data_IF_447359930016
#
_entry.id   IF_447359930016
#
_cell.length_a   1.000
_cell.length_b   1.000
_cell.length_c   1.000
_cell.angle_alpha   90.00
_cell.angle_beta   90.00
_cell.angle_gamma   90.00
#
_symmetry.space_group_name_H-M   'P 1'
#
loop_
_entity.id
_entity.type
_entity.pdbx_description
1 polymer ?
#
# COMPACT_ATOMS: atom_id res chain seq x y z
N UNK A 1 35.55 -0.59 -7.01
CA UNK A 1 34.25 -0.65 -7.62
C UNK A 1 33.21 -0.32 -6.82
N UNK A 2 33.21 1.17 -6.97
CA UNK A 2 31.86 1.31 -6.01
C UNK A 2 30.47 0.83 -6.82
N UNK A 3 29.85 0.28 -6.26
CA UNK A 3 28.45 -0.04 -6.52
C UNK A 3 27.64 1.32 -6.26
N UNK A 4 27.68 2.33 -7.37
CA UNK A 4 26.43 3.29 -7.42
C UNK A 4 25.32 3.07 -6.67
N UNK A 5 24.90 2.86 -5.36
CA UNK A 5 24.20 2.24 -4.85
C UNK A 5 22.75 3.07 -5.13
N UNK A 6 21.47 2.67 -6.18
CA UNK A 6 20.72 3.31 -6.52
C UNK A 6 19.93 3.70 -5.45
N UNK A 7 19.59 5.15 -5.12
CA UNK A 7 18.85 5.39 -4.24
C UNK A 7 17.10 5.94 -4.38
N UNK A 8 16.25 5.26 -3.95
CA UNK A 8 14.97 5.76 -4.08
C UNK A 8 14.19 6.05 -3.02
N UNK A 9 13.49 6.71 -3.05
CA UNK A 9 12.64 7.45 -2.39
C UNK A 9 11.00 6.61 -2.14
N UNK A 10 10.39 7.12 -0.82
CA UNK A 10 9.05 6.51 -0.50
C UNK A 10 8.15 7.59 -0.91
N UNK A 11 7.42 7.14 -1.82
CA UNK A 11 6.73 8.09 -2.55
C UNK A 11 4.93 8.04 -2.00
N UNK A 12 4.53 7.08 -1.46
CA UNK A 12 3.60 6.54 -0.60
C UNK A 12 3.21 7.42 -0.08
N UNK A 13 1.73 8.59 -0.02
CA UNK A 13 1.81 9.70 1.36
C UNK A 13 1.15 9.08 3.13
N UNK A 14 0.80 7.86 2.45
CA UNK A 14 0.16 7.01 3.68
C UNK A 14 1.10 6.26 4.59
N UNK A 15 2.09 6.27 4.22
CA UNK A 15 3.49 5.62 4.52
C UNK A 15 4.29 6.12 5.86
N UNK A 16 4.41 5.64 6.76
CA UNK A 16 5.57 6.22 7.87
C UNK A 16 6.39 6.39 7.21
N UNK A 17 7.23 6.29 6.55
CA UNK A 17 8.88 6.59 5.67
C UNK A 17 8.37 7.31 5.14
N UNK A 18 7.55 7.71 4.32
CA UNK A 18 7.47 9.04 3.21
C UNK A 18 8.00 9.97 3.32
N UNK A 19 8.82 9.90 1.98
CA UNK A 19 9.62 11.15 2.04
C UNK A 19 11.20 11.04 2.04
N UNK A 20 11.43 9.58 2.64
CA UNK A 20 12.52 9.00 3.24
C UNK A 20 13.35 8.31 1.75
N UNK A 21 14.57 8.50 2.37
CA UNK A 21 15.66 7.84 0.48
C UNK A 21 16.27 6.71 1.59
N UNK A 22 16.44 5.55 0.58
CA UNK A 22 16.86 4.56 1.03
C UNK A 22 18.01 4.14 0.23
N UNK A 23 19.14 3.05 -0.12
CA UNK A 23 19.79 2.70 -0.97
C UNK A 23 18.94 1.16 -1.54
N UNK A 24 19.00 0.88 -2.72
CA UNK A 24 18.81 -0.39 -3.33
C UNK A 24 19.21 -0.92 -3.31
N UNK A 25 19.04 -2.51 -2.26
CA UNK A 25 19.62 -3.53 -1.99
C UNK A 25 19.28 -4.41 -3.49
N UNK A 26 18.07 -4.59 -3.72
CA UNK A 26 17.65 -5.33 -4.31
C UNK A 26 16.57 -5.25 -4.94
N UNK A 27 15.78 -5.22 -6.75
CA UNK A 27 14.88 -5.10 -6.95
C UNK A 27 13.89 -6.45 -7.29
N UNK A 28 12.88 -7.14 -6.96
CA UNK A 28 12.44 -8.35 -7.91
C UNK A 28 11.24 -8.50 -7.74
N UNK A 29 10.56 -9.22 -9.00
CA UNK A 29 9.20 -9.33 -9.11
C UNK A 29 9.18 -10.96 -7.97
N UNK A 30 7.97 -10.60 -7.12
CA UNK A 30 8.02 -11.62 -6.23
C UNK A 30 6.84 -11.79 -6.24
N UNK A 31 6.16 -13.53 -6.34
CA UNK A 31 4.44 -13.61 -6.48
C UNK A 31 3.88 -12.46 -6.92
N UNK A 32 4.34 -12.06 -8.13
CA UNK A 32 3.50 -11.09 -8.90
C UNK A 32 3.82 -9.88 -8.76
N UNK A 33 4.51 -9.03 -7.65
CA UNK A 33 4.46 -8.18 -7.54
C UNK A 33 5.57 -7.43 -7.27
N UNK A 34 5.86 -6.55 -7.83
CA UNK A 34 7.31 -5.79 -8.14
C UNK A 34 7.72 -5.30 -6.67
N UNK A 35 9.06 -5.64 -6.01
CA UNK A 35 9.33 -4.93 -5.17
C UNK A 35 10.63 -4.99 -4.51
N UNK A 36 11.18 -3.95 -3.98
CA UNK A 36 12.32 -2.81 -3.64
C UNK A 36 12.84 -3.70 -2.29
N UNK A 37 14.13 -4.17 -1.93
CA UNK A 37 14.25 -4.70 -0.58
C UNK A 37 15.54 -3.49 -0.22
N UNK A 38 15.51 -2.67 0.59
CA UNK A 38 16.66 -2.04 1.64
C UNK A 38 16.86 -2.40 2.94
N UNK A 39 18.00 -1.69 3.34
CA UNK A 39 18.20 -1.48 4.94
C UNK A 39 17.83 -0.56 5.81
N UNK A 40 16.62 -0.48 6.43
CA UNK A 40 16.55 0.50 7.50
C UNK A 40 17.99 1.03 8.21
N UNK A 41 17.22 1.77 9.09
CA UNK A 41 18.52 2.58 9.98
C UNK A 41 19.07 1.86 10.99
N UNK A 42 18.46 0.54 11.48
CA UNK A 42 19.26 -0.23 11.96
C UNK A 42 20.20 -1.42 11.18
N UNK A 43 20.19 -1.80 10.13
CA UNK A 43 20.55 -2.42 9.18
C UNK A 43 19.34 -3.66 8.87
N UNK A 44 18.31 -3.39 9.18
CA UNK A 44 17.78 -4.29 8.73
C UNK A 44 16.99 -4.44 7.65
N UNK A 45 17.47 -5.86 6.51
CA UNK A 45 16.42 -5.93 5.45
C UNK A 45 14.89 -6.08 5.61
N UNK A 46 14.63 -4.76 4.87
CA UNK A 46 13.27 -4.94 4.76
C UNK A 46 12.78 -4.21 3.26
N UNK A 47 11.42 -4.61 3.02
CA UNK A 47 10.95 -4.70 1.64
C UNK A 47 9.67 -4.20 1.84
N UNK A 48 9.41 -3.26 0.35
CA UNK A 48 8.13 -2.72 -0.23
C UNK A 48 7.66 -2.46 -1.36
N UNK A 49 6.59 -2.67 -1.59
CA UNK A 49 6.26 -2.52 -3.35
C UNK A 49 7.07 -1.18 -3.70
N UNK A 50 7.91 -1.36 -5.31
CA UNK A 50 8.22 -0.83 -5.85
C UNK A 50 7.01 0.51 -6.29
N UNK A 51 5.76 0.10 -6.48
CA UNK A 51 4.63 1.22 -6.58
C UNK A 51 4.52 2.10 -5.40
N UNK A 52 5.26 1.93 -4.50
CA UNK A 52 5.64 2.98 -2.98
C UNK A 52 6.46 3.79 -3.27
N UNK A 53 7.12 3.76 -4.37
CA UNK A 53 9.17 4.68 -4.24
C UNK A 53 8.95 4.72 -5.29
N UNK A 54 9.65 5.73 -5.71
CA UNK A 54 10.42 6.13 -6.96
C UNK A 54 11.32 5.38 -7.80
N UNK A 55 11.39 3.96 -7.26
CA UNK A 55 12.01 3.08 -8.11
C UNK A 55 10.76 2.32 -9.26
N UNK A 56 9.38 2.77 -8.99
CA UNK A 56 8.68 2.21 -9.79
C UNK A 56 8.63 3.68 -11.17
N UNK A 57 8.38 3.02 -11.81
CA UNK A 57 7.81 3.96 -13.15
C UNK A 57 6.76 4.87 -12.82
N UNK A 58 6.40 6.14 -12.38
CA UNK A 58 5.41 6.79 -13.00
C UNK A 58 4.42 6.20 -13.99
N UNK A 59 3.14 6.47 -13.04
CA UNK A 59 1.67 5.75 -13.90
C UNK A 59 1.84 7.04 -14.18
N UNK A 60 0.64 6.93 -15.79
CA UNK A 60 0.36 8.02 -16.47
C UNK A 60 -0.47 8.94 -15.31
N UNK A 61 -1.50 8.12 -14.44
CA UNK A 61 -2.39 9.13 -13.64
C UNK A 61 -1.49 10.07 -12.49
N UNK A 62 -0.57 9.24 -12.14
CA UNK A 62 0.52 10.08 -11.23
C UNK A 62 1.43 11.11 -12.13
N UNK A 63 1.76 11.19 -13.69
CA UNK A 63 1.86 11.94 -13.92
C UNK A 63 1.44 13.23 -14.28
N UNK A 64 -0.07 12.65 -14.43
CA UNK A 64 -1.40 14.00 -14.90
C UNK A 64 -1.38 14.90 -13.49
N UNK A 65 -1.66 13.81 -12.39
CA UNK A 65 -2.07 14.50 -11.11
C UNK A 65 -1.14 15.45 -10.49
N UNK A 66 0.05 15.15 -10.60
CA UNK A 66 1.19 15.64 -9.97
C UNK A 66 1.10 16.17 -8.93
N UNK A 67 0.51 15.21 -7.82
CA UNK A 67 0.23 14.92 -6.73
C UNK A 67 -0.97 15.87 -5.87
N UNK A 68 -1.93 16.19 -6.72
CA UNK A 68 -3.11 17.03 -6.63
C UNK A 68 -4.26 16.27 -6.53
N UNK A 69 -4.01 15.01 -6.83
CA UNK A 69 -4.83 13.46 -6.81
C UNK A 69 -4.19 12.33 -6.45
N UNK A 70 -4.48 12.00 -5.05
CA UNK A 70 -4.26 10.51 -4.81
C UNK A 70 -4.76 9.65 -5.32
N UNK A 71 -6.22 9.49 -5.73
CA UNK A 71 -7.33 8.42 -6.34
C UNK A 71 -7.41 8.91 -7.59
N UNK A 72 -7.76 7.85 -8.50
CA UNK A 72 -8.47 7.68 -10.07
C UNK A 72 -10.13 8.13 -9.15
N UNK A 73 -10.79 8.31 -9.65
CA UNK A 73 -12.02 8.79 -9.80
C UNK A 73 -12.89 6.78 -9.31
N UNK A 74 -12.55 6.07 -10.62
CA UNK A 74 -12.79 4.80 -10.12
C UNK A 74 -12.21 4.31 -8.96
N UNK A 75 -10.90 4.35 -8.39
CA UNK A 75 -10.52 3.64 -7.44
C UNK A 75 -11.56 4.55 -5.99
N UNK A 76 -11.93 5.30 -6.30
CA UNK A 76 -13.01 5.79 -4.95
C UNK A 76 -14.56 5.64 -5.32
N UNK A 77 -14.87 5.06 -6.37
CA UNK A 77 -16.10 4.13 -6.40
C UNK A 77 -15.82 2.90 -6.25
N UNK A 78 -14.89 2.31 -6.42
CA UNK A 78 -14.27 1.15 -5.91
C UNK A 78 -14.56 0.86 -4.15
N UNK A 79 -13.69 1.71 -3.75
CA UNK A 79 -13.47 1.82 -2.34
C UNK A 79 -15.02 2.38 -1.36
N UNK A 80 -15.92 3.14 -2.45
CA UNK A 80 -17.32 2.94 -1.40
C UNK A 80 -17.88 1.69 -1.53
N UNK A 81 -18.24 1.32 -2.61
CA UNK A 81 -18.66 -0.17 -2.69
C UNK A 81 -18.24 -1.52 -2.07
N UNK A 82 -16.76 -0.91 -1.87
CA UNK A 82 -16.45 -1.89 -0.79
C UNK A 82 -16.43 -1.62 0.42
N UNK A 83 -16.26 -0.31 0.89
CA UNK A 83 -17.28 -0.01 2.34
C UNK A 83 -18.39 -0.48 2.55
N UNK A 84 -19.68 0.08 1.81
CA UNK A 84 -20.68 -0.56 1.44
C UNK A 84 -21.11 -2.01 2.04
N UNK A 85 -20.22 -2.68 1.37
CA UNK A 85 -20.08 -4.09 1.54
C UNK A 85 -19.92 -4.38 2.90
N UNK A 86 -18.50 -3.73 3.35
CA UNK A 86 -18.18 -4.35 4.60
C UNK A 86 -18.79 -3.74 5.57
N UNK A 87 -19.84 -2.97 5.72
CA UNK A 87 -20.58 -2.28 6.67
C UNK A 87 -21.94 -3.09 6.78
N UNK A 88 -22.32 -3.84 5.56
CA UNK A 88 -23.59 -5.07 5.51
C UNK A 88 -23.03 -6.07 6.14
N UNK A 89 -21.81 -6.75 5.99
CA UNK A 89 -21.46 -7.85 6.36
C UNK A 89 -21.05 -8.05 7.95
N UNK A 90 -20.25 -6.99 8.29
CA UNK A 90 -20.34 -6.36 9.69
C UNK A 90 -21.78 -6.28 10.57
N UNK A 91 -22.78 -5.64 10.32
CA UNK A 91 -24.27 -5.75 11.03
C UNK A 91 -24.97 -7.21 10.56
N UNK A 92 -24.56 -7.90 9.71
CA UNK A 92 -25.59 -9.04 9.56
C UNK A 92 -24.40 -10.13 10.73
N UNK A 93 -23.16 -10.00 10.73
CA UNK A 93 -22.43 -10.75 11.67
C UNK A 93 -22.93 -10.35 13.11
N UNK A 94 -23.20 -8.82 13.45
CA UNK A 94 -23.77 -8.30 15.01
C UNK A 94 -24.83 -8.98 15.08
N UNK A 95 -25.71 -9.05 14.30
CA UNK A 95 -27.18 -9.34 14.50
C UNK A 95 -27.43 -10.97 14.65
N UNK A 96 -26.47 -11.63 13.65
CA UNK A 96 -26.38 -13.45 14.36
C UNK A 96 -25.58 -13.41 15.59
N UNK A 97 -24.45 -12.95 16.27
CA UNK A 97 -24.22 -13.11 17.36
C UNK A 97 -25.30 -12.58 18.08
N UNK A 98 -26.29 -11.73 18.22
CA UNK A 98 -27.04 -10.88 19.42
C UNK A 98 -28.37 -11.94 18.89
N UNK A 99 -28.83 -13.38 17.87
CA UNK A 99 -29.68 -14.01 17.80
C UNK A 99 -29.41 -14.77 18.85
N UNK A 100 -28.22 -15.54 18.70
CA UNK A 100 -27.25 -16.40 19.37
C UNK A 100 -27.30 -16.20 20.61
N UNK A 101 -27.13 -15.26 21.32
CA UNK A 101 -27.24 -15.15 22.98
C UNK A 101 -28.50 -14.91 23.54
N UNK A 102 -29.60 -14.75 22.51
CA UNK A 102 -31.14 -15.22 22.99
C UNK A 102 -31.70 -16.05 23.12
N UNK A 103 -31.00 -17.26 22.02
CA UNK A 103 -31.47 -18.86 22.35
C UNK A 103 -30.88 -19.63 22.56
N UNK A 104 -30.04 -19.05 23.96
CA UNK A 104 -29.41 -20.08 24.70
C UNK A 104 -29.97 -19.44 26.48
N UNK A 105 -31.46 -19.14 26.29
CA UNK A 105 -31.66 -19.37 27.65
C UNK A 105 -33.24 -19.58 27.60
#
# INVERSE_FOLDING_TARGET
MTDEAQLFRVTHPFHPLYGREFALADRRNTWGEDRVYFHDDRGDLKRMPAAWTSAAAPNAFETVSAGRSHFRIEDLLQLTMLIARYRETSRQAKRRAGRRKLSSK
#
